data_IF_424710210051
#
_entry.id   IF_424710210051
#
_cell.length_a   1.000
_cell.length_b   1.000
_cell.length_c   1.000
_cell.angle_alpha   90.00
_cell.angle_beta   90.00
_cell.angle_gamma   90.00
#
_symmetry.space_group_name_H-M   'P 1'
#
loop_
_entity.id
_entity.type
_entity.pdbx_description
1 polymer ?
#
# COMPACT_ATOMS: atom_id res chain seq x y z
N UNK A 1 14.38 -49.92 41.64
CA UNK A 1 14.74 -48.82 41.16
C UNK A 1 14.74 -48.43 39.13
N UNK A 2 14.51 -47.49 39.09
CA UNK A 2 14.41 -46.97 36.94
C UNK A 2 13.33 -47.37 36.51
N UNK A 3 12.39 -46.60 36.76
CA UNK A 3 11.35 -46.26 36.20
C UNK A 3 10.98 -44.74 35.95
N UNK A 4 11.11 -43.83 34.59
CA UNK A 4 10.68 -42.42 34.72
C UNK A 4 11.98 -41.85 34.16
N UNK A 5 12.51 -41.76 33.45
CA UNK A 5 12.21 -40.03 32.43
C UNK A 5 12.42 -40.26 30.78
N UNK A 6 11.28 -40.03 30.14
CA UNK A 6 11.47 -39.28 28.77
C UNK A 6 10.15 -37.75 29.00
N UNK A 7 10.67 -37.30 28.46
CA UNK A 7 10.04 -35.71 28.85
C UNK A 7 10.25 -35.07 27.43
N UNK A 8 8.78 -35.09 26.61
CA UNK A 8 8.23 -34.20 25.39
C UNK A 8 8.78 -33.25 24.57
N UNK A 9 9.46 -33.94 23.62
CA UNK A 9 9.82 -33.70 22.54
C UNK A 9 8.89 -33.61 21.11
N UNK A 10 7.82 -34.05 21.46
CA UNK A 10 6.50 -34.23 20.62
C UNK A 10 5.38 -33.26 20.72
N UNK A 11 5.37 -32.32 20.79
CA UNK A 11 4.12 -31.38 21.36
C UNK A 11 4.30 -30.24 20.29
N UNK A 12 5.70 -29.55 20.44
CA UNK A 12 6.07 -28.51 19.48
C UNK A 12 5.90 -28.58 18.09
N UNK A 13 6.57 -29.48 17.20
CA UNK A 13 6.11 -30.08 16.29
C UNK A 13 4.93 -29.75 15.71
N UNK A 14 4.00 -29.79 15.96
CA UNK A 14 2.37 -30.19 15.46
C UNK A 14 1.76 -29.12 15.17
N UNK A 15 2.08 -27.66 16.21
CA UNK A 15 1.96 -26.42 15.74
C UNK A 15 2.30 -25.60 14.11
N UNK A 16 3.74 -25.64 14.50
CA UNK A 16 4.22 -24.72 13.11
C UNK A 16 3.85 -25.60 11.93
N UNK A 17 4.16 -26.66 11.97
CA UNK A 17 3.94 -27.63 10.41
C UNK A 17 2.62 -27.56 9.96
N UNK A 18 1.29 -27.29 10.57
CA UNK A 18 -0.37 -26.77 10.71
C UNK A 18 0.05 -26.00 9.89
N UNK A 19 0.61 -24.51 10.29
CA UNK A 19 0.63 -23.16 9.67
C UNK A 19 0.82 -23.26 8.14
N UNK A 20 2.70 -24.52 8.64
CA UNK A 20 3.26 -23.90 6.84
C UNK A 20 2.34 -24.77 5.91
N UNK A 21 1.58 -25.58 5.86
CA UNK A 21 1.09 -26.48 5.12
C UNK A 21 -0.27 -25.72 4.85
N UNK A 22 -1.02 -24.93 5.63
CA UNK A 22 -1.90 -23.89 5.42
C UNK A 22 -1.35 -22.47 4.48
N UNK A 23 -0.24 -22.26 4.89
CA UNK A 23 0.20 -20.71 4.10
C UNK A 23 0.63 -21.69 2.86
N UNK A 24 1.11 -22.83 2.47
CA UNK A 24 1.51 -23.13 1.31
C UNK A 24 0.26 -23.86 0.59
N UNK A 25 -0.41 -24.12 1.14
CA UNK A 25 -2.29 -25.08 0.55
C UNK A 25 -2.86 -23.46 0.33
N UNK A 26 -2.94 -22.31 0.89
CA UNK A 26 -3.64 -20.85 0.55
C UNK A 26 -2.63 -20.37 -0.16
N UNK A 27 -1.40 -20.17 -0.50
CA UNK A 27 -0.09 -19.53 -1.42
C UNK A 27 -0.78 -20.16 -2.63
N UNK A 28 -0.61 -21.72 -3.10
CA UNK A 28 -1.42 -22.56 -4.18
C UNK A 28 -2.80 -22.66 -4.96
N UNK A 29 -3.60 -22.33 -3.68
CA UNK A 29 -5.14 -21.70 -4.59
C UNK A 29 -5.13 -20.08 -4.76
N UNK A 30 -4.84 -19.00 -4.30
CA UNK A 30 -4.80 -17.76 -4.64
C UNK A 30 -3.72 -18.10 -5.76
N UNK A 31 -3.06 -18.23 -5.88
CA UNK A 31 -1.70 -18.51 -7.06
C UNK A 31 -2.66 -18.89 -8.36
N UNK A 32 -2.99 -19.77 -8.04
CA UNK A 32 -4.43 -20.14 -9.27
C UNK A 32 -5.22 -19.49 -9.22
N UNK A 33 -6.02 -19.05 -8.33
CA UNK A 33 -7.48 -17.92 -8.71
C UNK A 33 -6.50 -16.43 -9.61
N UNK A 34 -5.42 -16.21 -9.27
CA UNK A 34 -4.86 -14.89 -9.27
C UNK A 34 -3.76 -15.33 -11.13
N UNK A 35 -3.97 -16.68 -11.20
CA UNK A 35 -3.29 -17.37 -12.68
C UNK A 35 -4.48 -17.98 -13.25
N UNK A 36 -5.75 -17.78 -12.81
CA UNK A 36 -6.89 -19.01 -13.64
C UNK A 36 -8.34 -17.71 -13.87
N UNK A 37 -7.51 -16.30 -13.90
CA UNK A 37 -8.24 -15.01 -14.25
C UNK A 37 -8.03 -14.36 -15.85
N UNK A 38 -6.39 -15.66 -15.93
CA UNK A 38 -6.22 -15.49 -17.35
C UNK A 38 -6.55 -15.48 -18.41
N UNK A 39 -8.01 -15.71 -18.51
CA UNK A 39 -9.10 -15.65 -19.58
C UNK A 39 -9.81 -14.17 -19.73
N UNK A 40 -9.56 -13.62 -20.86
CA UNK A 40 -10.91 -12.61 -20.70
C UNK A 40 -12.23 -12.93 -20.72
N UNK A 41 -13.08 -11.86 -20.44
CA UNK A 41 -14.48 -11.41 -21.31
C UNK A 41 -14.64 -9.70 -20.97
N UNK A 42 -14.58 -9.13 -21.76
CA UNK A 42 -15.34 -8.21 -22.33
C UNK A 42 -16.88 -8.09 -21.86
N UNK A 43 -17.37 -7.09 -21.36
CA UNK A 43 -18.83 -6.34 -21.41
C UNK A 43 -19.50 -7.19 -20.29
N UNK A 44 -19.87 -6.85 -19.35
CA UNK A 44 -22.12 -6.36 -19.09
C UNK A 44 -22.30 -5.13 -18.25
N UNK A 45 -22.78 -4.46 -18.84
CA UNK A 45 -23.57 -3.06 -18.36
C UNK A 45 -24.86 -3.84 -17.74
N UNK A 46 -25.95 -3.61 -16.73
CA UNK A 46 -27.10 -2.37 -16.19
C UNK A 46 -27.41 -2.07 -15.22
N UNK A 47 -28.34 -1.38 -15.53
CA UNK A 47 -29.07 -0.63 -14.28
C UNK A 47 -28.39 0.53 -13.36
N UNK A 48 -28.76 1.76 -13.21
CA UNK A 48 -29.94 2.00 -13.58
C UNK A 48 -30.05 3.38 -14.11
N UNK A 49 -31.32 4.13 -15.03
CA UNK A 49 -31.24 5.17 -15.46
C UNK A 49 -31.93 5.99 -14.37
N UNK A 50 -31.68 7.07 -13.85
CA UNK A 50 -32.41 8.06 -13.36
C UNK A 50 -31.28 9.62 -14.03
N UNK A 51 -32.66 10.04 -15.15
CA UNK A 51 -32.45 11.46 -15.78
C UNK A 51 -31.59 12.34 -14.84
N UNK A 52 -30.26 12.84 -15.53
CA UNK A 52 -30.35 14.27 -14.48
C UNK A 52 -30.69 15.18 -15.06
N UNK A 53 -31.45 16.24 -14.39
CA UNK A 53 -31.92 17.49 -14.63
C UNK A 53 -30.71 18.29 -15.71
N UNK A 54 -31.20 18.71 -16.42
CA UNK A 54 -30.51 20.44 -17.03
C UNK A 54 -29.32 20.74 -16.33
N UNK A 55 -28.36 20.52 -16.67
CA UNK A 55 -27.23 21.04 -16.07
C UNK A 55 -26.67 22.60 -16.56
N UNK A 56 -26.83 23.43 -15.23
CA UNK A 56 -27.01 24.77 -14.71
C UNK A 56 -25.57 25.16 -15.39
N UNK A 57 -25.01 26.67 -15.76
CA UNK A 57 -24.13 27.08 -16.86
C UNK A 57 -22.68 26.95 -16.15
N UNK A 58 -22.85 27.14 -15.02
CA UNK A 58 -21.85 26.29 -13.93
C UNK A 58 -21.11 25.07 -14.25
N UNK A 59 -22.11 24.17 -14.31
CA UNK A 59 -21.61 22.72 -14.53
C UNK A 59 -21.15 22.43 -15.82
N UNK A 60 -21.75 23.15 -16.86
CA UNK A 60 -21.02 23.54 -18.63
C UNK A 60 -19.89 23.70 -18.29
N UNK A 61 -18.80 25.19 -17.39
CA UNK A 61 -18.08 25.69 -17.70
C UNK A 61 -17.41 24.61 -16.83
N UNK A 62 -17.15 24.14 -15.71
CA UNK A 62 -16.64 23.32 -15.37
C UNK A 62 -16.16 22.02 -16.02
N UNK A 63 -17.20 21.30 -16.75
CA UNK A 63 -17.23 20.28 -17.52
C UNK A 63 -16.67 20.29 -18.87
N UNK A 64 -16.56 21.70 -19.48
CA UNK A 64 -15.38 22.01 -20.34
C UNK A 64 -13.92 22.18 -19.99
N UNK A 65 -13.79 23.09 -18.82
CA UNK A 65 -12.33 23.04 -18.07
C UNK A 65 -12.25 21.36 -17.72
N UNK A 66 -12.60 20.67 -17.62
CA UNK A 66 -12.11 18.93 -16.71
C UNK A 66 -11.76 18.05 -17.94
N UNK A 67 -11.77 18.67 -19.34
CA UNK A 67 -12.11 17.75 -20.34
C UNK A 67 -10.84 16.89 -20.98
N UNK A 68 -10.54 15.66 -20.97
CA UNK A 68 -9.32 15.37 -21.55
C UNK A 68 -8.09 15.37 -20.14
N UNK A 69 -8.22 16.19 -18.68
CA UNK A 69 -7.22 16.27 -18.36
C UNK A 69 -7.07 15.14 -17.21
N UNK A 70 -5.73 14.36 -17.26
CA UNK A 70 -6.07 13.33 -16.12
C UNK A 70 -5.95 13.88 -15.13
N UNK A 71 -6.04 12.90 -14.06
CA UNK A 71 -6.24 13.10 -12.25
C UNK A 71 -5.28 12.03 -11.64
N UNK A 72 -4.31 11.71 -11.03
CA UNK A 72 -3.99 11.35 -10.04
C UNK A 72 -4.95 11.27 -8.61
N UNK A 73 -5.17 9.53 -8.58
CA UNK A 73 -5.31 9.62 -7.10
C UNK A 73 -4.54 8.60 -6.12
N UNK A 74 -3.59 9.41 -5.69
CA UNK A 74 -2.85 8.55 -4.42
C UNK A 74 -2.90 7.83 -2.94
N UNK A 75 -3.50 6.72 -3.06
CA UNK A 75 -4.00 6.14 -1.46
C UNK A 75 -2.99 5.98 -0.82
N UNK A 76 -2.63 6.59 0.39
CA UNK A 76 -1.80 6.53 1.13
C UNK A 76 -1.73 6.11 2.31
N UNK A 77 -1.56 4.29 2.35
CA UNK A 77 -1.67 4.07 3.85
C UNK A 77 -0.38 4.63 5.05
N UNK A 78 -0.74 4.86 5.71
CA UNK A 78 0.23 5.19 7.04
C UNK A 78 1.45 3.93 6.93
N UNK A 79 2.48 5.15 6.87
CA UNK A 79 3.72 4.10 7.22
C UNK A 79 4.27 3.40 5.31
N UNK A 80 3.14 3.33 4.29
CA UNK A 80 3.89 3.13 3.32
C UNK A 80 4.36 3.53 2.71
N UNK A 81 5.48 4.25 2.50
CA UNK A 81 6.18 5.34 2.28
C UNK A 81 5.51 6.39 1.47
N UNK A 82 4.47 6.61 1.29
CA UNK A 82 3.71 7.80 0.73
C UNK A 82 4.28 8.85 0.57
N UNK A 83 4.59 9.69 2.14
CA UNK A 83 5.04 10.57 2.12
C UNK A 83 6.66 11.16 0.97
N UNK A 84 7.57 9.83 0.90
CA UNK A 84 8.59 10.29 -0.12
C UNK A 84 7.54 10.10 -1.70
N UNK A 85 6.70 9.51 -2.22
CA UNK A 85 5.73 9.62 -3.30
C UNK A 85 5.58 11.48 -3.31
N UNK A 86 4.76 11.62 -2.64
CA UNK A 86 4.35 12.71 -2.27
C UNK A 86 5.27 13.79 -2.14
N UNK A 87 6.80 13.98 -1.91
CA UNK A 87 7.14 14.87 -2.23
C UNK A 87 7.76 14.57 -3.31
N UNK A 88 7.89 13.57 -4.22
CA UNK A 88 8.38 13.89 -5.66
C UNK A 88 6.97 13.78 -6.04
N UNK A 89 6.18 13.85 -5.85
CA UNK A 89 4.78 14.59 -6.89
C UNK A 89 5.05 16.01 -6.18
N UNK A 90 5.07 16.75 -5.33
CA UNK A 90 5.09 17.70 -4.92
C UNK A 90 6.18 18.09 -6.25
N UNK A 91 7.46 17.98 -6.18
CA UNK A 91 8.48 18.61 -7.31
C UNK A 91 7.84 18.59 -8.10
N UNK A 92 7.25 17.55 -8.76
CA UNK A 92 7.07 17.21 -9.98
C UNK A 92 5.86 18.31 -10.64
N UNK A 93 4.78 19.20 -9.92
CA UNK A 93 3.44 19.38 -9.95
C UNK A 93 3.13 20.36 -9.23
N UNK A 94 3.87 20.93 -7.92
CA UNK A 94 4.01 21.65 -7.08
C UNK A 94 2.34 21.87 -6.86
N UNK A 95 1.71 23.12 -6.96
CA UNK A 95 0.30 23.40 -6.69
C UNK A 95 -0.51 22.64 -7.03
N UNK A 96 -0.30 21.84 -8.08
CA UNK A 96 -1.17 20.67 -9.02
C UNK A 96 -1.53 19.20 -7.99
N UNK A 97 -0.87 19.21 -7.06
CA UNK A 97 -1.07 18.19 -6.13
C UNK A 97 -1.67 18.82 -4.76
N UNK A 98 -2.65 17.86 -4.33
CA UNK A 98 -3.55 18.54 -3.35
C UNK A 98 -4.01 17.37 -2.21
N UNK A 99 -3.42 17.50 -0.94
CA UNK A 99 -3.78 16.42 0.00
C UNK A 99 -5.02 16.81 0.77
N UNK A 100 -5.71 15.71 0.19
CA UNK A 100 -7.02 16.22 0.38
C UNK A 100 -7.74 15.22 1.56
N UNK A 101 -7.29 15.07 3.04
CA UNK A 101 -8.19 14.78 4.04
C UNK A 101 -8.93 15.50 5.09
N UNK A 102 -10.20 14.98 5.65
CA UNK A 102 -10.90 15.76 6.80
C UNK A 102 -10.02 15.81 7.91
N UNK A 103 -10.39 16.98 8.62
CA UNK A 103 -9.86 17.17 9.97
C UNK A 103 -9.84 16.05 11.19
N UNK A 104 -10.61 15.38 10.81
CA UNK A 104 -10.93 13.79 12.04
C UNK A 104 -9.85 12.67 11.38
N UNK A 105 -9.00 12.92 12.36
CA UNK A 105 -7.64 11.60 11.96
C UNK A 105 -8.27 10.21 11.52
N UNK A 106 -9.89 9.62 12.03
CA UNK A 106 -10.38 8.46 11.36
C UNK A 106 -11.10 8.86 10.78
N UNK A 107 -11.42 10.16 9.83
CA UNK A 107 -12.24 10.33 8.99
C UNK A 107 -11.93 9.21 7.50
N UNK A 108 -13.37 9.69 7.13
CA UNK A 108 -13.35 8.85 5.81
C UNK A 108 -13.89 9.57 4.47
N UNK A 109 -13.28 9.84 3.21
CA UNK A 109 -13.79 10.20 2.05
C UNK A 109 -14.49 9.04 1.59
N UNK A 110 -15.69 9.28 0.62
CA UNK A 110 -16.33 8.74 -0.21
C UNK A 110 -15.70 8.88 -1.26
N UNK A 111 -15.86 7.91 -2.23
CA UNK A 111 -16.29 8.00 -4.08
C UNK A 111 -16.63 9.67 -4.67
N UNK A 112 -17.70 9.71 -4.19
CA UNK A 112 -18.52 11.24 -4.25
C UNK A 112 -18.27 12.28 -3.45
N UNK A 113 -17.58 12.36 -2.24
CA UNK A 113 -16.63 13.24 -1.77
C UNK A 113 -15.41 13.78 -2.84
N UNK A 114 -14.78 13.05 -3.12
CA UNK A 114 -13.80 12.83 -4.00
C UNK A 114 -14.03 13.86 -5.71
N UNK A 115 -14.97 13.03 -5.94
CA UNK A 115 -15.55 13.62 -6.99
C UNK A 115 -16.00 14.84 -7.30
N UNK A 116 -17.08 15.50 -6.06
CA UNK A 116 -17.19 16.93 -5.58
C UNK A 116 -16.11 17.67 -5.32
N UNK A 117 -14.78 17.21 -5.17
CA UNK A 117 -13.95 18.06 -4.49
C UNK A 117 -13.01 18.63 -5.67
N UNK A 118 -12.89 17.50 -6.35
CA UNK A 118 -12.66 17.44 -8.23
C UNK A 118 -13.18 18.63 -8.95
N UNK A 119 -14.59 18.29 -8.86
CA UNK A 119 -15.18 19.39 -9.78
C UNK A 119 -15.62 20.62 -8.97
N UNK A 120 -15.18 21.18 -7.58
CA UNK A 120 -15.30 22.39 -7.46
C UNK A 120 -13.53 23.02 -8.00
N UNK A 121 -12.35 21.91 -7.49
CA UNK A 121 -11.03 22.20 -7.80
C UNK A 121 -10.71 21.73 -9.06
N UNK A 122 -10.77 22.42 -10.05
CA UNK A 122 -10.72 21.96 -11.87
C UNK A 122 -9.08 22.20 -11.91
N UNK A 123 -8.00 22.96 -11.18
CA UNK A 123 -6.60 22.80 -11.87
C UNK A 123 -6.43 21.95 -10.84
N UNK A 124 -6.85 20.38 -9.73
CA UNK A 124 -5.94 19.83 -9.45
C UNK A 124 -5.90 18.55 -10.15
N UNK A 125 -4.19 18.26 -10.50
CA UNK A 125 -3.77 16.94 -11.33
C UNK A 125 -3.98 15.74 -10.43
N UNK A 126 -3.50 15.74 -9.12
CA UNK A 126 -3.26 14.58 -7.97
C UNK A 126 -4.09 14.86 -6.74
N UNK A 127 -4.68 14.21 -6.14
CA UNK A 127 -4.89 13.82 -4.71
C UNK A 127 -4.34 12.91 -4.29
N UNK A 128 -3.88 13.33 -3.15
CA UNK A 128 -3.22 12.24 -1.78
C UNK A 128 -4.04 12.06 -1.04
N UNK A 129 -4.48 11.04 -0.43
CA UNK A 129 -4.74 11.12 1.05
C UNK A 129 -4.95 9.57 1.50
N UNK A 130 -5.11 9.72 3.07
CA UNK A 130 -5.23 8.72 3.91
C UNK A 130 -6.74 8.42 4.11
N UNK A 131 -7.58 8.73 3.86
CA UNK A 131 -9.09 8.87 4.25
C UNK A 131 -10.15 8.49 2.73
N UNK A 132 -9.43 8.22 1.74
CA UNK A 132 -10.48 7.34 0.55
C UNK A 132 -9.97 5.89 0.83
N UNK A 133 -10.71 4.93 0.31
CA UNK A 133 -10.11 3.38 -0.11
C UNK A 133 -10.62 3.57 -1.76
N UNK A 134 -9.70 2.68 -2.10
CA UNK A 134 -9.99 2.34 -3.78
C UNK A 134 -11.40 0.96 -3.63
N UNK A 135 -12.30 1.55 -4.97
CA UNK A 135 -11.81 1.89 -5.85
C UNK A 135 -11.90 3.65 -6.75
N UNK A 136 -11.12 4.00 -7.35
CA UNK A 136 -11.20 5.29 -7.80
C UNK A 136 -12.48 5.73 -8.24
N UNK A 137 -12.95 6.85 -8.09
CA UNK A 137 -14.10 7.58 -8.31
C UNK A 137 -14.19 7.41 -9.89
N UNK A 138 -15.26 7.38 -10.62
CA UNK A 138 -15.47 8.35 -12.46
C UNK A 138 -15.88 9.34 -11.82
N UNK A 139 -15.54 10.00 -12.71
CA UNK A 139 -15.15 11.53 -13.30
C UNK A 139 -15.36 11.88 -14.26
N UNK A 140 -16.66 12.55 -14.81
CA UNK A 140 -16.95 12.56 -16.26
C UNK A 140 -15.67 13.53 -16.84
N UNK A 141 -15.38 13.17 -18.09
CA UNK A 141 -14.30 14.06 -18.91
C UNK A 141 -12.82 13.95 -18.15
N UNK A 142 -12.77 12.99 -16.99
CA UNK A 142 -11.22 12.90 -16.97
C UNK A 142 -10.97 11.43 -16.67
N UNK A 143 -9.51 11.13 -17.12
CA UNK A 143 -8.80 9.78 -16.89
C UNK A 143 -8.54 9.70 -15.50
N UNK A 144 -8.84 9.25 -14.73
CA UNK A 144 -8.60 9.00 -13.26
C UNK A 144 -7.52 7.91 -12.97
N UNK A 145 -6.37 8.25 -13.34
CA UNK A 145 -5.38 6.92 -12.46
C UNK A 145 -5.40 7.11 -11.31
N UNK A 146 -5.24 5.76 -10.74
CA UNK A 146 -4.92 5.52 -9.30
C UNK A 146 -3.64 4.91 -8.77
N UNK A 147 -3.10 5.21 -7.68
CA UNK A 147 -1.85 4.56 -7.09
C UNK A 147 -2.10 4.31 -5.61
N UNK A 148 -1.14 3.10 -5.54
CA UNK A 148 -1.24 2.71 -4.08
C UNK A 148 0.38 1.60 -3.51
N UNK A 149 0.77 2.31 -2.77
CA UNK A 149 1.98 1.08 -2.29
C UNK A 149 1.76 0.07 -0.97
N UNK A 150 1.92 -0.97 -0.82
CA UNK A 150 1.69 -2.15 -0.05
C UNK A 150 2.77 -2.20 1.21
N UNK A 151 2.97 -2.59 2.20
CA UNK A 151 4.45 -2.68 2.17
C UNK A 151 3.94 -4.13 3.36
N UNK A 152 5.29 -4.83 3.45
CA UNK A 152 5.29 -6.28 4.28
C UNK A 152 4.49 -5.32 5.81
N UNK A 153 3.72 -6.73 6.02
CA UNK A 153 3.03 -5.66 7.84
C UNK A 153 3.81 -5.81 8.79
N UNK A 154 4.81 -6.41 8.96
CA UNK A 154 5.89 -6.65 9.92
C UNK A 154 7.05 -5.51 10.17
N UNK A 155 7.37 -5.42 8.65
CA UNK A 155 8.00 -4.13 8.53
C UNK A 155 7.38 -2.76 9.14
N UNK A 156 6.21 -2.47 8.37
CA UNK A 156 5.21 -1.42 8.64
C UNK A 156 4.81 -1.58 10.04
N UNK A 157 4.88 -2.28 11.04
CA UNK A 157 4.88 -1.92 12.84
C UNK A 157 5.85 -1.41 13.04
N UNK A 158 6.96 -1.93 12.40
CA UNK A 158 8.66 -1.55 12.95
C UNK A 158 8.97 -0.34 12.29
N UNK A 159 8.05 0.17 11.36
CA UNK A 159 8.34 1.81 10.86
C UNK A 159 7.24 2.48 11.93
N UNK A 160 6.34 1.77 11.96
CA UNK A 160 5.37 2.87 13.07
C UNK A 160 6.03 2.48 14.27
N UNK A 161 6.69 1.92 14.92
CA UNK A 161 7.14 2.21 16.24
C UNK A 161 8.59 3.35 16.36
N UNK A 162 9.59 3.01 14.69
CA UNK A 162 10.27 4.34 14.75
C UNK A 162 10.35 5.16 14.41
N UNK A 163 9.00 5.78 13.77
CA UNK A 163 8.19 6.98 13.72
C UNK A 163 7.48 7.90 14.81
N UNK A 164 6.62 6.68 15.76
CA UNK A 164 6.48 7.40 16.46
C UNK A 164 7.28 7.54 17.77
N UNK A 165 8.61 7.03 17.95
CA UNK A 165 9.96 7.04 18.87
C UNK A 165 9.96 8.21 17.98
N UNK A 166 10.35 8.66 17.12
CA UNK A 166 10.80 10.01 17.00
C UNK A 166 10.38 10.89 16.57
N UNK A 167 8.93 11.09 17.06
CA UNK A 167 8.13 11.89 16.56
C UNK A 167 8.16 12.98 17.84
N UNK A 168 7.93 14.47 17.50
CA UNK A 168 8.00 15.18 18.38
C UNK A 168 6.30 15.79 18.41
N UNK A 169 5.74 14.49 19.13
CA UNK A 169 4.29 14.93 19.66
C UNK A 169 3.83 14.18 20.72
N UNK A 170 2.97 15.16 21.07
CA UNK A 170 2.17 14.57 22.48
C UNK A 170 0.92 13.66 22.42
N UNK A 171 0.95 12.65 21.72
CA UNK A 171 -0.30 11.53 21.87
C UNK A 171 0.18 10.27 22.02
N UNK A 172 -0.36 9.26 22.80
CA UNK A 172 -0.38 8.58 23.42
C UNK A 172 0.40 7.02 22.71
N UNK A 173 0.81 7.60 20.75
CA UNK A 173 1.55 6.21 20.35
C UNK A 173 2.76 6.79 20.50
N UNK A 174 3.73 7.99 20.27
CA UNK A 174 4.67 9.09 20.43
C UNK A 174 5.05 8.47 22.01
N UNK A 175 4.29 8.73 22.99
CA UNK A 175 4.71 8.56 24.32
C UNK A 175 4.63 7.03 24.68
N UNK A 176 3.90 6.04 24.68
CA UNK A 176 4.44 4.86 24.47
C UNK A 176 5.99 4.84 23.98
N UNK A 177 5.91 4.62 22.12
CA UNK A 177 7.09 4.40 21.61
C UNK A 177 8.16 4.76 22.61
N UNK A 178 8.41 5.94 23.03
CA UNK A 178 9.53 6.84 23.73
C UNK A 178 9.76 5.84 25.21
N UNK A 179 8.81 5.32 26.12
CA UNK A 179 8.56 4.90 27.08
C UNK A 179 9.49 3.34 27.58
N UNK A 180 8.55 2.38 25.40
CA UNK A 180 8.77 1.13 25.84
C UNK A 180 9.92 0.86 24.65
N UNK A 181 10.54 -0.29 24.90
CA UNK A 181 11.07 -1.15 24.03
C UNK A 181 10.02 -1.55 23.21
N UNK A 182 10.74 -1.90 21.98
CA UNK A 182 9.93 -2.73 20.49
C UNK A 182 8.85 -3.87 21.28
N UNK A 183 9.19 -4.57 21.93
CA UNK A 183 8.35 -5.57 22.94
C UNK A 183 7.19 -4.73 23.03
N UNK A 184 7.58 -4.07 24.44
CA UNK A 184 6.60 -3.93 25.47
C UNK A 184 5.46 -2.85 24.52
N UNK A 185 6.31 -2.05 23.28
CA UNK A 185 5.39 -1.03 22.87
C UNK A 185 4.63 -1.76 21.76
N UNK A 186 4.87 -2.61 21.16
CA UNK A 186 3.82 -4.14 20.85
C UNK A 186 2.88 -4.75 21.51
N UNK A 187 3.45 -5.17 22.54
CA UNK A 187 1.90 -5.59 23.47
C UNK A 187 0.92 -4.42 23.66
N UNK A 188 1.23 -3.36 24.34
CA UNK A 188 0.54 -1.95 24.20
C UNK A 188 -0.42 -1.73 23.55
N UNK A 189 0.25 -1.48 22.27
CA UNK A 189 -0.37 -1.24 20.93
C UNK A 189 -1.39 -2.58 20.66
N UNK A 190 -0.92 -3.90 20.79
CA UNK A 190 -2.30 -5.21 20.04
C UNK A 190 -3.31 -4.70 21.02
N UNK A 191 -3.44 -4.58 22.48
CA UNK A 191 -4.04 -4.19 23.61
C UNK A 191 -4.87 -3.43 23.28
N UNK A 192 -4.48 -2.06 22.94
CA UNK A 192 -5.55 -0.92 23.04
C UNK A 192 -5.90 0.09 21.96
N UNK A 193 -5.33 -0.61 20.43
CA UNK A 193 -5.65 -0.34 19.10
C UNK A 193 -5.25 -1.00 18.16
N UNK A 194 -5.78 -3.01 18.33
CA UNK A 194 -4.92 -3.79 17.65
C UNK A 194 -5.06 -3.81 16.03
N UNK A 195 -5.94 -2.97 15.44
CA UNK A 195 -6.46 -2.55 13.96
C UNK A 195 -5.07 -1.88 13.08
N UNK A 196 -4.56 -0.87 14.12
CA UNK A 196 -3.73 -0.03 13.72
C UNK A 196 -2.46 -1.23 12.98
N UNK A 197 -2.40 -2.18 13.56
CA UNK A 197 -1.03 -3.60 13.40
C UNK A 197 -1.69 -4.48 12.30
N UNK A 198 -2.93 -4.58 12.82
CA UNK A 198 -3.37 -5.88 11.97
C UNK A 198 -4.78 -6.07 11.32
N UNK A 199 -3.91 -6.63 10.00
CA UNK A 199 -4.77 -6.69 8.75
C UNK A 199 -5.33 -5.10 8.12
N UNK A 200 -4.33 -3.84 8.43
CA UNK A 200 -4.54 -2.78 8.53
C UNK A 200 -5.02 -2.12 7.17
N UNK A 201 -4.05 -3.01 6.30
CA UNK A 201 -3.92 -2.47 4.58
C UNK A 201 -5.26 -3.08 3.86
N UNK A 202 -5.70 -4.80 4.28
CA UNK A 202 -7.00 -5.03 3.58
C UNK A 202 -7.53 -4.03 4.44
N UNK A 203 -8.37 -3.91 5.60
CA UNK A 203 -8.82 -2.94 6.03
C UNK A 203 -9.57 -1.54 5.27
N UNK A 204 -8.40 -1.06 5.17
CA UNK A 204 -7.88 0.14 4.39
C UNK A 204 -8.64 -0.05 2.67
N UNK A 205 -7.83 -0.91 2.34
CA UNK A 205 -8.62 -1.50 1.08
C UNK A 205 -10.17 -1.83 0.65
N UNK A 206 -10.50 -2.45 1.77
CA UNK A 206 -12.07 -2.30 1.91
C UNK A 206 -12.95 -1.45 2.77
N UNK A 207 -12.43 -0.42 2.94
CA UNK A 207 -13.58 0.02 4.18
C UNK A 207 -14.32 1.22 3.53
N UNK A 208 -15.26 1.03 4.20
CA UNK A 208 -16.92 1.63 3.67
C UNK A 208 -17.67 2.41 5.25
N UNK A 209 -17.92 3.67 4.79
CA UNK A 209 -18.55 4.53 5.72
C UNK A 209 -19.82 3.72 6.38
N UNK A 210 -20.63 2.86 5.58
CA UNK A 210 -21.51 2.00 6.20
C UNK A 210 -21.71 1.23 7.22
N UNK A 211 -20.27 0.65 7.43
CA UNK A 211 -19.43 -0.54 8.18
C UNK A 211 -18.94 -0.26 9.44
N UNK A 212 -19.12 -0.02 10.55
CA UNK A 212 -18.05 -0.43 11.25
C UNK A 212 -16.80 -1.34 11.60
N UNK A 213 -16.07 -1.04 12.06
CA UNK A 213 -15.32 -2.05 11.71
C UNK A 213 -15.30 -3.32 11.76
N UNK A 214 -15.38 -4.50 10.40
CA UNK A 214 -15.87 -5.51 10.58
C UNK A 214 -14.56 -6.60 10.62
N UNK A 215 -14.75 -8.14 11.62
CA UNK A 215 -13.99 -8.83 11.07
C UNK A 215 -13.50 -8.95 9.76
N UNK A 216 -12.05 -9.07 9.74
CA UNK A 216 -11.78 -9.50 8.31
C UNK A 216 -11.66 -10.82 8.38
N UNK A 217 -12.12 -11.01 6.62
CA UNK A 217 -11.96 -12.26 6.65
C UNK A 217 -11.48 -12.69 4.95
N UNK A 218 -12.06 -13.71 4.45
CA UNK A 218 -10.85 -13.92 3.03
C UNK A 218 -12.06 -13.33 1.98
N UNK A 219 -13.47 -12.58 1.89
CA UNK A 219 -14.14 -11.93 1.37
C UNK A 219 -13.51 -10.54 1.32
N UNK A 220 -12.93 -10.03 2.17
CA UNK A 220 -12.06 -8.96 2.65
C UNK A 220 -11.08 -9.01 1.82
N UNK A 221 -9.93 -9.69 1.70
CA UNK A 221 -8.92 -9.82 0.78
C UNK A 221 -9.36 -10.16 -0.49
N UNK A 222 -10.89 -10.78 -1.28
CA UNK A 222 -10.79 -11.29 -2.52
C UNK A 222 -11.29 -9.24 -2.83
N UNK A 223 -11.74 -8.52 -2.13
CA UNK A 223 -12.51 -7.51 -2.58
C UNK A 223 -11.16 -6.39 -2.57
N UNK A 224 -10.62 -6.61 -1.57
CA UNK A 224 -9.13 -5.54 -1.62
C UNK A 224 -7.62 -5.99 -2.47
N UNK A 225 -8.03 -7.28 -3.33
CA UNK A 225 -7.20 -8.06 -4.47
C UNK A 225 -7.75 -7.55 -5.46
N UNK A 226 -8.74 -7.80 -5.51
CA UNK A 226 -9.92 -6.73 -6.90
C UNK A 226 -9.61 -5.25 -6.88
N UNK A 227 -9.75 -4.61 -6.26
CA UNK A 227 -9.35 -3.06 -5.82
C UNK A 227 -7.81 -3.02 -6.49
N UNK A 228 -6.74 -3.98 -6.00
CA UNK A 228 -5.39 -3.38 -6.17
C UNK A 228 -5.28 -4.08 -8.20
N UNK A 229 -5.72 -5.02 -8.53
CA UNK A 229 -5.89 -5.23 -9.72
C UNK A 229 -6.50 -4.40 -10.82
N UNK A 230 -7.33 -3.27 -10.44
CA UNK A 230 -7.79 -2.24 -10.60
C UNK A 230 -6.95 -1.22 -10.80
N UNK A 231 -6.15 -1.06 -10.30
CA UNK A 231 -5.31 0.41 -10.26
C UNK A 231 -4.20 0.19 -11.33
N UNK A 232 -3.74 1.57 -11.80
CA UNK A 232 -2.65 1.75 -12.70
C UNK A 232 -1.28 1.66 -12.02
N UNK A 233 -1.02 2.28 -10.98
CA UNK A 233 0.31 2.34 -10.19
C UNK A 233 0.49 1.62 -9.40
N UNK A 234 0.93 0.23 -9.20
CA UNK A 234 0.61 -0.91 -7.69
C UNK A 234 1.81 -1.07 -7.41
N UNK A 235 1.83 -1.79 -6.12
CA UNK A 235 3.42 -2.63 -5.92
C UNK A 235 3.44 -2.20 -4.34
N UNK A 236 4.82 -2.57 -4.06
CA UNK A 236 5.52 -2.45 -2.56
C UNK A 236 6.12 -1.86 -2.34
N UNK A 237 6.45 -1.65 -1.02
CA UNK A 237 7.33 -0.35 -0.39
C UNK A 237 9.14 -0.92 -0.83
N UNK A 238 9.04 -2.55 -0.57
CA UNK A 238 10.49 -3.15 -0.34
C UNK A 238 11.20 -2.96 -2.28
N UNK A 239 10.09 -2.92 -3.48
CA UNK A 239 10.27 -2.62 -4.17
C UNK A 239 10.13 -0.92 -4.95
N UNK A 240 10.39 0.21 -4.17
CA UNK A 240 9.87 1.23 -4.12
C UNK A 240 10.98 2.30 -5.80
N UNK A 241 11.71 1.49 -5.67
CA UNK A 241 12.86 2.18 -7.55
C UNK A 241 12.04 1.69 -8.49
N UNK A 242 11.33 0.13 -8.53
CA UNK A 242 10.74 -0.17 -9.57
C UNK A 242 9.30 0.10 -9.60
N UNK A 243 8.52 0.41 -8.30
CA UNK A 243 7.35 1.28 -8.16
C UNK A 243 7.04 2.30 -8.63
N UNK A 244 8.53 2.84 -8.85
CA UNK A 244 8.46 4.56 -8.91
C UNK A 244 8.51 4.70 -10.09
N UNK A 245 9.49 4.09 -11.14
CA UNK A 245 9.71 3.80 -12.63
C UNK A 245 8.40 3.91 -13.02
N UNK A 246 7.73 2.84 -12.74
CA UNK A 246 6.48 2.37 -13.30
C UNK A 246 5.39 3.58 -12.98
N UNK A 247 5.31 4.19 -12.05
CA UNK A 247 4.57 5.54 -11.88
C UNK A 247 5.26 6.36 -12.74
N UNK A 248 6.38 6.56 -13.09
CA UNK A 248 7.08 7.65 -13.59
C UNK A 248 6.81 7.14 -15.44
N UNK A 249 6.62 6.00 -15.88
CA UNK A 249 6.20 6.03 -17.31
C UNK A 249 4.90 5.94 -17.47
N UNK A 250 3.82 5.63 -16.44
CA UNK A 250 2.42 6.03 -16.50
C UNK A 250 2.45 7.38 -16.67
N UNK A 251 2.45 8.23 -15.10
CA UNK A 251 2.27 9.51 -15.26
C UNK A 251 3.15 9.98 -16.31
N UNK A 252 4.04 10.03 -16.55
CA UNK A 252 4.68 11.06 -18.16
C UNK A 252 3.64 10.90 -19.49
N UNK A 253 2.99 9.61 -19.87
CA UNK A 253 1.97 9.39 -20.40
C UNK A 253 1.03 9.97 -20.45
N UNK A 254 0.49 10.61 -19.30
CA UNK A 254 -0.95 11.35 -19.54
C UNK A 254 -0.81 12.94 -18.97
N UNK A 255 0.62 13.08 -17.92
CA UNK A 255 0.56 14.25 -17.61
C UNK A 255 1.63 15.12 -18.25
N UNK A 256 2.61 14.73 -19.27
CA UNK A 256 3.66 14.88 -20.44
C UNK A 256 4.82 15.13 -19.13
N UNK A 257 6.25 15.70 -19.68
CA UNK A 257 6.76 15.48 -19.35
C UNK A 257 7.11 15.23 -17.43
N UNK A 258 7.27 15.03 -16.71
CA UNK A 258 7.09 15.01 -15.68
C UNK A 258 8.45 14.61 -14.84
N UNK A 259 9.23 14.60 -13.69
CA UNK A 259 10.25 13.84 -13.33
C UNK A 259 10.16 13.30 -11.73
N UNK A 260 10.22 12.10 -11.05
CA UNK A 260 10.14 11.68 -10.27
C UNK A 260 11.34 11.53 -10.06
N UNK A 261 11.88 12.38 -8.96
CA UNK A 261 13.09 11.73 -8.12
C UNK A 261 12.71 10.95 -6.87
N UNK A 262 13.79 9.75 -6.68
CA UNK A 262 13.74 8.97 -5.96
C UNK A 262 14.43 9.81 -4.61
N UNK A 263 13.81 10.25 -3.47
CA UNK A 263 14.50 10.81 -2.19
C UNK A 263 14.78 9.47 -1.13
N UNK A 264 15.85 8.87 -1.13
CA UNK A 264 16.36 7.81 -0.47
C UNK A 264 15.89 8.24 1.02
N UNK A 265 15.15 9.18 1.52
CA UNK A 265 15.51 8.99 3.22
C UNK A 265 15.13 7.82 4.24
N UNK A 266 14.57 7.28 3.74
CA UNK A 266 14.20 5.97 4.96
C UNK A 266 14.64 4.57 3.94
N UNK A 267 15.60 4.40 3.91
CA UNK A 267 16.06 2.64 3.94
C UNK A 267 16.65 2.17 4.77
N UNK A 268 15.92 1.29 5.19
CA UNK A 268 16.14 0.40 6.49
C UNK A 268 17.56 -0.36 5.48
N UNK A 269 18.65 0.20 5.78
CA UNK A 269 20.10 -0.47 5.38
C UNK A 269 19.72 -1.84 4.41
N UNK A 270 20.56 -1.94 3.12
CA UNK A 270 20.83 -2.42 1.66
C UNK A 270 21.43 -3.84 3.08
N UNK A 271 21.57 -4.56 3.44
CA UNK A 271 21.80 -5.86 3.81
C UNK A 271 21.08 -6.81 2.81
N UNK A 272 22.11 -8.00 3.21
CA UNK A 272 21.77 -9.56 2.45
C UNK A 272 20.09 -9.69 2.25
N UNK A 273 19.66 -10.40 1.48
CA UNK A 273 18.71 -10.60 1.22
C UNK A 273 18.12 -11.60 2.40
N UNK A 274 17.13 -11.32 3.54
CA UNK A 274 16.62 -12.32 4.47
C UNK A 274 15.81 -13.17 3.90
N UNK A 275 16.27 -14.26 4.52
CA UNK A 275 15.28 -15.46 3.87
C UNK A 275 13.45 -15.16 5.08
N UNK A 276 12.70 -15.19 4.51
CA UNK A 276 11.27 -15.59 5.45
C UNK A 276 11.58 -15.91 6.72
N UNK A 277 12.47 -16.83 6.99
CA UNK A 277 12.72 -17.87 8.04
C UNK A 277 13.96 -16.85 8.96
N UNK A 278 14.74 -16.35 8.55
CA UNK A 278 15.47 -15.33 9.30
C UNK A 278 14.71 -13.96 9.91
N UNK A 279 13.67 -13.29 9.37
CA UNK A 279 12.85 -12.61 9.61
C UNK A 279 12.00 -12.68 10.34
N UNK A 280 11.61 -14.00 10.56
CA UNK A 280 10.71 -14.73 11.88
C UNK A 280 11.27 -15.42 12.76
N UNK A 281 12.62 -15.84 12.73
CA UNK A 281 13.16 -16.23 14.20
C UNK A 281 13.61 -14.83 14.55
N UNK A 282 14.10 -13.67 13.93
CA UNK A 282 14.41 -12.47 14.47
C UNK A 282 13.35 -11.99 15.22
N UNK A 283 12.00 -11.67 14.59
CA UNK A 283 10.86 -11.62 15.22
C UNK A 283 10.84 -12.31 16.36
N UNK A 284 11.00 -13.53 16.77
CA UNK A 284 10.85 -14.35 17.68
C UNK A 284 11.35 -13.98 18.91
N UNK A 285 12.77 -13.84 18.19
CA UNK A 285 13.74 -13.26 20.07
C UNK A 285 13.26 -11.99 20.35
N UNK A 286 12.75 -11.02 19.24
CA UNK A 286 12.47 -9.58 20.03
C UNK A 286 11.00 -9.71 20.66
N UNK A 287 10.01 -10.37 20.28
CA UNK A 287 8.79 -10.25 20.81
C UNK A 287 8.49 -11.65 21.63
N UNK A 288 9.55 -13.34 21.69
CA UNK A 288 8.98 -13.69 22.40
C UNK A 288 7.95 -14.86 21.37
N UNK A 289 7.92 -15.99 21.70
CA UNK A 289 7.29 -16.92 20.61
C UNK A 289 5.38 -16.57 20.39
N UNK A 290 5.17 -16.08 20.98
CA UNK A 290 3.23 -16.01 21.65
C UNK A 290 3.33 -14.98 20.69
N UNK A 291 3.63 -13.50 21.29
CA UNK A 291 3.90 -12.48 20.80
C UNK A 291 4.07 -12.35 18.92
N UNK A 292 5.00 -12.86 18.97
CA UNK A 292 5.08 -13.34 17.69
C UNK A 292 4.23 -13.66 16.72
N UNK A 293 3.77 -14.64 17.21
CA UNK A 293 2.78 -15.77 16.57
C UNK A 293 1.71 -15.10 16.78
N UNK A 294 1.08 -14.77 17.75
CA UNK A 294 -0.19 -13.75 17.52
C UNK A 294 0.05 -12.56 16.29
N UNK A 295 0.85 -11.82 16.35
CA UNK A 295 1.08 -10.39 15.30
C UNK A 295 1.00 -11.49 14.37
N UNK A 296 1.58 -12.40 13.47
CA UNK A 296 1.57 -12.90 12.67
C UNK A 296 0.20 -14.00 11.93
N UNK A 297 -0.37 -14.33 12.77
CA UNK A 297 -2.12 -14.45 12.46
C UNK A 297 -2.74 -13.43 12.57
N UNK A 298 -2.21 -12.83 13.06
CA UNK A 298 -3.27 -10.96 13.21
C UNK A 298 -3.00 -10.56 11.79
N UNK A 299 -2.15 -10.65 10.62
CA UNK A 299 -1.50 -10.33 10.02
C UNK A 299 -1.56 -10.86 8.65
N UNK A 300 -2.08 -12.62 8.62
CA UNK A 300 -2.12 -13.38 7.39
C UNK A 300 -2.65 -12.98 6.35
N UNK A 301 -3.80 -12.07 6.53
CA UNK A 301 -4.35 -11.38 4.98
C UNK A 301 -3.30 -10.37 4.41
N UNK A 302 -2.93 -9.73 5.60
CA UNK A 302 -2.23 -8.04 5.02
C UNK A 302 -0.82 -9.25 3.86
N UNK A 303 -0.08 -9.77 4.87
CA UNK A 303 0.95 -10.67 4.01
C UNK A 303 0.26 -11.30 2.54
N UNK A 304 -0.70 -12.07 2.40
CA UNK A 304 -1.03 -12.27 0.94
C UNK A 304 -1.30 -10.94 0.52
N UNK A 305 -1.96 -9.90 0.99
CA UNK A 305 -2.30 -8.80 -0.18
C UNK A 305 -0.92 -8.02 -0.52
N UNK A 306 0.15 -8.04 0.38
CA UNK A 306 1.44 -7.99 0.04
C UNK A 306 2.34 -8.59 -1.16
N UNK A 307 2.06 -9.92 -1.15
CA UNK A 307 1.99 -10.75 -2.38
C UNK A 307 1.60 -10.78 -3.37
N UNK A 308 0.26 -10.51 -3.33
CA UNK A 308 -0.44 -9.83 -4.31
C UNK A 308 0.04 -8.37 -5.16
N UNK A 309 0.03 -7.65 -4.44
CA UNK A 309 0.95 -6.75 -4.71
C UNK A 309 2.19 -6.28 -5.37
N UNK A 310 2.88 -7.34 -5.01
CA UNK A 310 4.28 -7.49 -5.70
C UNK A 310 4.12 -8.43 -7.43
N UNK A 311 3.40 -9.39 -7.22
CA UNK A 311 3.31 -9.84 -8.48
C UNK A 311 2.35 -9.17 -9.30
N UNK A 312 1.56 -8.40 -9.18
CA UNK A 312 0.64 -6.99 -9.61
C UNK A 312 2.04 -5.89 -10.44
N UNK A 313 2.93 -5.53 -9.38
CA UNK A 313 4.19 -5.10 -9.31
C UNK A 313 5.05 -5.58 -10.87
N UNK A 314 5.19 -6.65 -10.32
CA UNK A 314 5.58 -7.71 -11.55
C UNK A 314 5.33 -7.86 -12.76
N UNK A 315 3.74 -7.71 -12.87
CA UNK A 315 2.93 -7.35 -14.11
C UNK A 315 3.33 -6.63 -14.71
N UNK A 316 2.54 -5.11 -13.95
CA UNK A 316 2.74 -3.99 -14.88
C UNK A 316 3.72 -3.48 -15.65
N UNK A 317 4.81 -3.87 -14.74
CA UNK A 317 6.54 -3.72 -15.30
C UNK A 317 6.70 -4.36 -16.56
N UNK A 318 6.29 -5.46 -16.48
CA UNK A 318 6.33 -6.33 -17.81
C UNK A 318 5.52 -5.93 -19.11
N UNK A 319 4.45 -5.39 -18.58
CA UNK A 319 3.07 -5.27 -19.73
C UNK A 319 3.67 -3.68 -20.46
N UNK A 320 4.61 -3.16 -20.12
CA UNK A 320 5.11 -1.70 -20.31
C UNK A 320 6.95 -1.85 -20.43
N UNK A 321 7.48 -2.92 -20.15
CA UNK A 321 8.83 -2.98 -20.82
C UNK A 321 10.04 -2.37 -19.96
N UNK A 322 9.60 -2.23 -18.16
CA UNK A 322 9.99 -0.96 -17.80
C UNK A 322 11.35 -1.77 -17.41
N UNK A 323 11.52 -2.86 -17.33
CA UNK A 323 12.16 -3.11 -16.78
C UNK A 323 13.88 -3.42 -17.83
N UNK A 324 13.03 -3.44 -19.09
CA UNK A 324 14.20 -2.89 -20.08
C UNK A 324 14.97 -1.34 -20.28
N UNK A 325 14.23 -0.77 -19.57
CA UNK A 325 14.12 0.93 -19.43
C UNK A 325 14.87 0.85 -18.26
N UNK A 326 15.13 0.22 -17.29
CA UNK A 326 15.36 0.74 -15.82
C UNK A 326 17.04 -0.06 -16.18
N UNK A 327 17.34 -1.21 -17.07
CA UNK A 327 18.28 -1.75 -16.95
C UNK A 327 19.26 -0.57 -17.96
N UNK A 328 18.52 0.20 -19.00
CA UNK A 328 19.22 1.52 -19.73
C UNK A 328 19.75 2.31 -19.12
N UNK A 329 18.82 2.68 -18.15
CA UNK A 329 18.87 3.87 -17.25
C UNK A 329 19.95 3.44 -16.58
N UNK A 330 20.01 2.48 -15.62
CA UNK A 330 21.34 1.95 -14.70
C UNK A 330 22.32 1.42 -15.32
N UNK A 331 22.34 0.96 -16.08
CA UNK A 331 23.27 0.69 -17.43
C UNK A 331 23.90 1.90 -17.91
N UNK A 332 23.51 2.72 -17.79
CA UNK A 332 23.93 4.19 -18.34
C UNK A 332 24.70 4.96 -17.30
N UNK A 333 24.23 4.84 -15.80
CA UNK A 333 24.84 5.31 -14.45
C UNK A 333 26.14 4.42 -14.29
N UNK A 334 27.11 4.29 -15.28
CA UNK A 334 28.25 5.02 -14.18
C UNK A 334 28.95 5.34 -14.98
N UNK A 335 29.11 6.62 -15.03
CA UNK A 335 30.64 7.59 -15.09
C UNK A 335 30.58 9.33 -14.66
N UNK A 336 29.47 9.95 -13.79
CA UNK A 336 28.99 11.45 -14.32
C UNK A 336 29.79 11.76 -12.57
N UNK A 337 30.40 11.39 -12.16
CA UNK A 337 31.18 11.03 -10.67
C UNK A 337 32.57 11.20 -10.63
N UNK A 338 33.07 10.85 -11.96
CA UNK A 338 34.72 10.64 -11.78
C UNK A 338 35.17 12.15 -12.59
N UNK A 339 34.39 12.93 -13.28
CA UNK A 339 34.79 13.84 -13.75
C UNK A 339 34.94 15.61 -13.16
N UNK A 340 34.49 15.37 -11.75
CA UNK A 340 34.57 16.66 -10.89
C UNK A 340 35.68 16.48 -9.82
N UNK A 341 36.51 15.90 -9.85
CA UNK A 341 38.06 16.02 -9.18
C UNK A 341 39.29 16.34 -10.01
N UNK A 342 39.39 16.82 -11.07
CA UNK A 342 40.70 17.51 -11.93
C UNK A 342 39.84 18.80 -12.36
N UNK A 343 39.83 20.02 -11.76
CA UNK A 343 40.37 21.16 -12.37
C UNK A 343 40.39 21.83 -11.14
#
# INVERSE_FOLDING_TARGET
MLRHHIPQIVSHAGSTGRYFLSYVHTFARTLVVALSRFESPREALRTARQEPGRPGLADGIARGALRGKPLLIHYHIFKNAGSSFEWALEKAVGKGLQRYDSLSHDGFLTRSDLAAYVKKNVRTRIIATHQAAPPAPRIKGRRVLSSILIRDPIARVRSIYAFERSQVADNPGAIKAKELGFKGYVEWRMAVSPRMFCNFQIHFCCRDRAKADPPLDRSHLDRAIAALDGMDIVGTVERYDEWLALAQSILSEHFGFISLASVRENQSTSGKPQSESEIKERLVEELGSDLAGELLVQNELDMCLHQVADALLTRRLAERSVLIRLRDAYGRAPQAQAAASET
#
